data_IF_893498355426
#
_entry.id   IF_893498355426
#
_cell.length_a   1.000
_cell.length_b   1.000
_cell.length_c   1.000
_cell.angle_alpha   90.00
_cell.angle_beta   90.00
_cell.angle_gamma   90.00
#
_symmetry.space_group_name_H-M   'P 1'
#
loop_
_entity.id
_entity.type
_entity.pdbx_description
1 polymer ?
#
# COMPACT_ATOMS: atom_id res chain seq x y z
N UNK A 1 3.50 -19.37 6.80
CA UNK A 1 4.17 -17.83 6.91
C UNK A 1 2.98 -16.73 6.92
N UNK A 2 3.41 -15.95 7.47
CA UNK A 2 2.92 -14.77 8.36
C UNK A 2 2.59 -13.92 6.47
N UNK A 3 1.74 -13.49 6.12
CA UNK A 3 1.77 -12.17 4.63
C UNK A 3 0.86 -11.22 5.70
N UNK A 4 1.49 -9.79 5.11
CA UNK A 4 0.92 -8.53 5.42
C UNK A 4 0.22 -7.92 4.07
N UNK A 5 -0.95 -7.32 4.15
CA UNK A 5 -1.28 -6.62 2.86
C UNK A 5 -0.37 -5.38 3.13
N UNK A 6 0.33 -4.13 1.92
CA UNK A 6 0.35 -3.36 1.96
C UNK A 6 0.14 -2.06 1.31
N UNK A 7 -0.46 -1.28 1.66
CA UNK A 7 -1.17 -0.37 0.95
C UNK A 7 -0.53 1.20 0.60
N UNK A 8 -0.06 1.34 -0.18
CA UNK A 8 0.32 2.52 -0.60
C UNK A 8 0.86 3.47 -2.29
N UNK A 9 1.19 4.29 -2.13
CA UNK A 9 1.56 4.83 -3.77
C UNK A 9 2.50 5.39 -3.70
N UNK A 10 2.22 6.94 -3.28
CA UNK A 10 3.58 8.23 -3.34
C UNK A 10 5.26 7.55 -2.30
N UNK A 11 4.48 6.85 -1.46
CA UNK A 11 5.28 6.23 -0.09
C UNK A 11 6.13 4.80 -0.60
N UNK A 12 5.91 4.35 -2.01
CA UNK A 12 6.24 2.90 -2.12
C UNK A 12 7.93 2.52 -1.85
N UNK A 13 8.56 3.63 -2.42
CA UNK A 13 10.23 4.48 -1.98
C UNK A 13 10.30 4.57 -0.64
N UNK A 14 9.59 4.88 -0.03
CA UNK A 14 10.14 5.20 1.34
C UNK A 14 10.96 4.26 2.31
N UNK A 15 11.88 5.33 3.02
CA UNK A 15 12.74 4.33 3.83
C UNK A 15 11.78 3.28 5.02
N UNK A 16 10.87 4.66 5.70
CA UNK A 16 10.22 4.24 6.45
C UNK A 16 8.96 3.12 6.33
N UNK A 17 8.39 3.13 5.21
CA UNK A 17 7.79 1.61 4.84
C UNK A 17 8.64 0.13 4.55
N UNK A 18 9.72 0.58 4.38
CA UNK A 18 10.67 -0.80 4.37
C UNK A 18 11.02 -1.45 5.32
N UNK A 19 11.38 -0.26 6.33
CA UNK A 19 12.16 -0.53 8.07
C UNK A 19 10.36 -1.11 8.70
N UNK A 20 9.07 -0.66 8.18
CA UNK A 20 8.28 -1.32 8.86
C UNK A 20 8.03 -3.22 8.21
N UNK A 21 8.27 -3.05 6.85
CA UNK A 21 8.23 -4.14 6.42
C UNK A 21 9.41 -5.23 7.32
N UNK A 22 10.40 -4.49 7.22
CA UNK A 22 11.62 -5.58 7.81
C UNK A 22 11.35 -6.16 8.98
N UNK A 23 10.85 -4.99 10.00
CA UNK A 23 10.25 -5.24 11.48
C UNK A 23 9.09 -6.72 11.72
N UNK A 24 8.86 -6.31 10.51
CA UNK A 24 7.62 -7.78 10.31
C UNK A 24 8.36 -9.32 9.92
N UNK A 25 9.65 -9.59 8.96
CA UNK A 25 10.35 -10.41 8.83
C UNK A 25 11.20 -10.56 10.12
N UNK A 26 11.93 -9.26 10.83
CA UNK A 26 12.48 -10.11 12.43
C UNK A 26 11.76 -11.00 13.24
N UNK A 27 10.56 -10.84 13.04
CA UNK A 27 9.53 -11.67 14.10
C UNK A 27 9.10 -12.99 13.56
N UNK A 28 9.60 -12.94 12.50
CA UNK A 28 9.50 -14.46 11.64
C UNK A 28 9.45 -14.30 10.00
N UNK A 29 9.42 -15.41 9.07
CA UNK A 29 8.96 -15.35 7.48
C UNK A 29 7.98 -14.52 7.52
N UNK A 30 7.76 -13.83 6.52
CA UNK A 30 7.20 -12.73 6.46
C UNK A 30 6.67 -12.40 4.54
N UNK A 31 5.60 -12.62 4.21
CA UNK A 31 5.42 -11.98 2.66
C UNK A 31 4.83 -11.20 2.63
N UNK A 32 4.72 -9.89 1.31
CA UNK A 32 3.87 -8.86 1.43
C UNK A 32 3.11 -8.72 0.01
N UNK A 33 1.90 -8.53 0.17
CA UNK A 33 1.10 -8.21 -1.14
C UNK A 33 0.94 -6.63 -1.28
N UNK A 34 1.27 -5.83 -2.24
CA UNK A 34 1.40 -4.71 -2.30
C UNK A 34 -0.11 -4.39 -3.17
N UNK A 35 -0.55 -3.17 -3.03
CA UNK A 35 -1.89 -2.87 -3.40
C UNK A 35 -1.83 -1.88 -3.76
N UNK A 36 -1.32 -1.14 -4.73
CA UNK A 36 -1.25 0.41 -5.36
C UNK A 36 -2.75 0.94 -5.58
N UNK A 37 -3.07 1.40 -4.62
CA UNK A 37 -4.48 2.30 -5.39
C UNK A 37 -4.15 3.47 -6.72
N UNK A 38 -5.54 3.49 -7.72
CA UNK A 38 -5.06 4.07 -8.63
C UNK A 38 -5.16 5.66 -7.99
N UNK A 39 -4.53 7.21 -8.46
CA UNK A 39 -4.16 7.82 -7.85
C UNK A 39 -4.84 9.09 -8.90
N UNK A 40 -5.88 9.62 -8.90
CA UNK A 40 -6.88 10.36 -9.67
C UNK A 40 -6.30 11.82 -9.43
N UNK A 41 -5.26 12.37 -8.28
CA UNK A 41 -5.24 14.11 -8.18
C UNK A 41 -4.46 14.48 -9.04
N UNK A 42 -3.92 14.68 -9.52
CA UNK A 42 -2.64 15.18 -10.27
C UNK A 42 -3.52 16.60 -10.57
N UNK A 43 -2.99 18.12 -10.05
CA UNK A 43 -3.48 19.38 -10.63
C UNK A 43 -3.70 19.50 -12.14
N UNK A 44 -4.73 19.89 -12.63
CA UNK A 44 -4.62 20.32 -14.07
C UNK A 44 -4.17 19.25 -15.23
N UNK A 45 -3.94 17.95 -14.68
CA UNK A 45 -4.21 17.05 -15.86
C UNK A 45 -5.27 16.41 -16.26
N UNK A 46 -5.49 16.32 -17.45
CA UNK A 46 -6.85 15.15 -17.90
C UNK A 46 -6.57 13.93 -17.68
N UNK A 47 -6.73 13.04 -17.06
CA UNK A 47 -5.93 11.39 -17.29
C UNK A 47 -6.94 10.61 -17.71
N UNK A 48 -6.83 9.67 -18.69
CA UNK A 48 -7.86 8.51 -19.29
C UNK A 48 -7.53 7.80 -17.88
N UNK A 49 -8.71 6.85 -17.96
CA UNK A 49 -8.81 5.88 -16.94
C UNK A 49 -7.49 4.50 -17.32
N UNK A 50 -7.11 4.78 -18.50
CA UNK A 50 -5.64 3.66 -18.53
C UNK A 50 -4.86 4.06 -18.49
N UNK A 51 -4.45 6.03 -18.57
CA UNK A 51 -3.45 6.17 -18.17
C UNK A 51 -3.39 6.15 -16.56
N UNK A 52 -3.87 6.61 -15.96
CA UNK A 52 -4.66 5.92 -14.28
C UNK A 52 -3.70 4.89 -13.69
N UNK A 53 -4.60 3.95 -14.07
CA UNK A 53 -3.99 2.59 -13.82
C UNK A 53 -2.19 2.14 -14.54
N UNK A 54 -2.24 2.76 -15.51
CA UNK A 54 -0.81 2.46 -16.04
C UNK A 54 0.11 2.76 -15.42
N UNK A 55 -0.25 4.05 -14.63
CA UNK A 55 0.25 4.84 -13.96
C UNK A 55 1.13 4.00 -12.74
N UNK A 56 -0.50 3.39 -11.81
CA UNK A 56 -0.36 3.05 -10.79
C UNK A 56 0.54 1.51 -10.91
N UNK A 57 0.53 0.84 -11.96
CA UNK A 57 1.02 -0.38 -12.28
C UNK A 57 2.42 -0.07 -12.41
N UNK A 58 2.97 1.29 -13.02
CA UNK A 58 4.40 1.32 -13.20
C UNK A 58 5.30 1.87 -11.90
N UNK A 59 4.34 2.21 -10.95
CA UNK A 59 4.87 2.15 -9.63
C UNK A 59 5.03 0.99 -8.53
N UNK A 60 3.80 -0.01 -9.08
CA UNK A 60 3.82 -0.99 -8.29
C UNK A 60 5.33 -2.11 -8.85
N UNK A 61 5.37 -2.01 -10.53
CA UNK A 61 6.28 -2.73 -10.91
C UNK A 61 7.33 -2.45 -10.00
N UNK A 62 7.91 -1.10 -10.06
CA UNK A 62 9.74 -0.70 -9.80
C UNK A 62 9.75 -1.27 -8.49
N UNK A 63 8.41 -1.16 -7.21
CA UNK A 63 8.59 -1.40 -6.00
C UNK A 63 8.38 -2.27 -5.85
N UNK A 64 8.06 -3.71 -6.42
CA UNK A 64 8.21 -4.72 -6.57
C UNK A 64 9.64 -5.78 -7.03
N UNK A 65 10.17 -4.86 -7.72
CA UNK A 65 11.45 -5.32 -8.61
C UNK A 65 12.80 -4.52 -7.19
N UNK A 66 12.22 -3.37 -6.67
CA UNK A 66 13.58 -2.84 -5.38
C UNK A 66 13.25 -3.98 -4.51
N UNK A 67 11.79 -4.26 -3.31
CA UNK A 67 11.74 -4.80 -2.49
C UNK A 67 12.27 -6.21 -2.63
N UNK A 68 12.25 -7.16 -3.50
CA UNK A 68 12.74 -8.34 -4.14
C UNK A 68 14.22 -8.53 -4.14
N UNK A 69 15.06 -6.99 -4.81
CA UNK A 69 16.35 -7.04 -4.85
C UNK A 69 16.35 -6.80 -3.09
N UNK A 70 15.89 -6.77 -2.54
CA UNK A 70 16.51 -6.19 -1.48
C UNK A 70 15.99 -7.26 -0.05
N UNK A 71 15.66 -8.44 -0.94
CA UNK A 71 15.14 -9.89 0.05
C UNK A 71 13.85 -9.58 0.31
N UNK A 72 13.06 -8.92 0.18
CA UNK A 72 11.76 -9.32 0.31
C UNK A 72 11.06 -9.92 -0.33
N UNK A 73 10.03 -11.41 0.22
CA UNK A 73 8.92 -11.54 -0.74
C UNK A 73 7.58 -11.33 -0.98
N UNK A 74 7.84 -10.47 -2.33
CA UNK A 74 6.42 -9.40 -2.44
C UNK A 74 5.52 -10.08 -3.63
N UNK A 75 4.41 -9.67 -3.82
CA UNK A 75 3.42 -9.83 -4.73
C UNK A 75 2.76 -8.65 -4.94
N UNK A 76 1.61 -8.12 -6.06
CA UNK A 76 1.15 -6.89 -5.63
C UNK A 76 0.17 -6.98 -7.03
N UNK A 77 -0.56 -6.02 -6.59
CA UNK A 77 -1.89 -5.23 -7.82
C UNK A 77 -2.34 -4.18 -7.57
N UNK A 78 -2.83 -3.62 -8.75
CA UNK A 78 -3.14 -1.93 -8.45
C UNK A 78 -4.96 -2.67 -8.12
N UNK A 79 -4.69 -1.25 -7.21
CA UNK A 79 -6.19 -1.41 -6.62
C UNK A 79 -7.30 -0.03 -6.95
N UNK A 80 -8.43 -0.27 -6.02
CA UNK A 80 -9.26 0.81 -6.55
C UNK A 80 -8.73 2.31 -5.83
N UNK A 81 -9.14 3.54 -6.04
CA UNK A 81 -8.65 4.17 -5.91
C UNK A 81 -8.92 5.05 -4.65
N UNK A 82 -9.68 4.38 -4.10
CA UNK A 82 -10.16 4.39 -2.75
C UNK A 82 -9.25 3.63 -2.01
N UNK A 83 -8.42 3.69 -0.69
CA UNK A 83 -7.41 2.72 -0.09
C UNK A 83 -7.93 2.15 0.88
N UNK A 84 -9.70 2.47 0.97
CA UNK A 84 -10.35 1.60 2.23
C UNK A 84 -10.72 0.52 0.89
N UNK A 85 -11.77 0.68 0.12
CA UNK A 85 -12.07 -0.03 -1.04
C UNK A 85 -10.89 -1.03 -1.61
N UNK A 86 -9.95 -0.49 -1.93
CA UNK A 86 -8.48 -1.42 -2.42
C UNK A 86 -8.48 -2.90 -1.50
N UNK A 87 -8.31 -2.48 0.10
CA UNK A 87 -8.14 -3.57 1.13
C UNK A 87 -9.10 -4.24 1.13
N UNK A 88 -10.44 -3.44 0.73
CA UNK A 88 -11.38 -4.39 1.26
C UNK A 88 -11.93 -5.41 -0.23
N UNK A 89 -11.54 -5.00 -1.24
CA UNK A 89 -11.93 -6.31 -2.60
C UNK A 89 -10.92 -7.30 -2.37
N UNK A 90 -9.07 -6.61 -1.91
CA UNK A 90 -8.64 -8.11 -1.74
C UNK A 90 -8.68 -9.08 -0.89
N UNK A 91 -9.53 -8.52 0.42
CA UNK A 91 -9.91 -9.15 1.45
C UNK A 91 -11.17 -10.17 1.10
N UNK A 92 -11.96 -9.55 0.27
CA UNK A 92 -12.96 -10.66 -0.20
C UNK A 92 -12.69 -11.52 -1.22
N UNK A 93 -11.52 -11.48 -1.91
CA UNK A 93 -11.03 -12.59 -2.69
C UNK A 93 -10.29 -13.23 -2.86
N UNK A 94 -9.35 -13.20 -1.50
CA UNK A 94 -8.45 -13.97 -0.69
C UNK A 94 -8.92 -14.45 0.88
N UNK A 95 -9.71 -13.47 1.48
CA UNK A 95 -10.34 -13.87 2.60
C UNK A 95 -9.60 -13.62 4.01
N UNK A 96 -10.23 -12.94 5.00
CA UNK A 96 -9.65 -11.93 6.01
C UNK A 96 -8.32 -13.00 6.47
N UNK A 97 -8.15 -14.82 7.04
CA UNK A 97 -7.41 -15.29 7.40
C UNK A 97 -6.06 -15.47 5.94
N UNK A 98 -5.98 -15.27 4.85
CA UNK A 98 -5.13 -15.26 4.47
C UNK A 98 -4.29 -14.05 4.73
N UNK A 99 -4.34 -13.11 5.46
CA UNK A 99 -3.46 -11.58 5.75
C UNK A 99 -3.40 -11.73 7.58
N UNK A 100 -1.92 -11.51 8.19
CA UNK A 100 -1.88 -11.06 9.79
C UNK A 100 -2.39 -9.73 9.55
N UNK A 101 -2.28 -8.88 8.62
CA UNK A 101 -2.65 -7.57 9.14
C UNK A 101 -2.54 -6.77 7.90
N UNK A 102 -2.92 -5.27 8.17
CA UNK A 102 -2.34 -4.05 6.57
C UNK A 102 -1.53 -3.03 7.65
N UNK A 103 -0.61 -2.71 6.49
CA UNK A 103 0.43 -1.98 6.77
C UNK A 103 0.16 -0.88 5.74
N UNK A 104 -0.44 0.40 6.27
CA UNK A 104 -1.23 1.65 5.56
C UNK A 104 -0.12 2.46 6.04
N UNK A 105 0.62 2.88 4.38
CA UNK A 105 1.84 3.87 4.10
C UNK A 105 1.11 5.41 3.63
N UNK A 106 1.08 6.51 4.14
CA UNK A 106 0.65 7.75 4.02
C UNK A 106 1.69 8.64 3.47
N UNK A 107 1.19 9.65 3.07
CA UNK A 107 2.27 10.76 3.30
C UNK A 107 1.99 11.70 4.53
N UNK A 108 2.90 12.41 5.42
CA UNK A 108 2.33 13.01 6.31
C UNK A 108 0.58 14.16 6.30
N UNK A 109 0.58 14.44 7.76
CA UNK A 109 -1.03 14.54 7.61
C UNK A 109 -1.05 15.79 7.01
N UNK A 110 0.00 17.08 7.02
CA UNK A 110 -0.06 18.45 6.19
C UNK A 110 -0.39 17.77 4.76
N UNK A 111 -0.35 16.88 3.73
CA UNK A 111 -0.39 16.98 2.94
C UNK A 111 -0.75 15.61 2.20
N UNK A 112 -1.39 14.54 3.45
CA UNK A 112 -1.85 13.13 3.32
C UNK A 112 -3.66 13.09 2.79
N UNK A 113 -4.00 13.00 1.48
CA UNK A 113 -5.65 12.77 1.07
C UNK A 113 -5.80 12.17 1.88
N UNK A 114 -5.16 10.58 2.22
CA UNK A 114 -5.64 9.45 2.67
C UNK A 114 -6.03 9.99 4.35
N UNK A 115 -4.95 10.32 4.83
CA UNK A 115 -5.52 10.96 6.40
C UNK A 115 -6.51 12.30 6.47
N UNK A 116 -6.40 12.81 5.63
CA UNK A 116 -7.75 13.75 5.66
C UNK A 116 -9.17 12.87 5.29
N UNK A 117 -9.58 12.07 4.87
CA UNK A 117 -10.39 10.92 4.65
C UNK A 117 -10.18 9.22 6.03
N UNK A 118 -9.02 9.82 6.83
CA UNK A 118 -9.04 8.30 8.01
C UNK A 118 -8.98 7.14 7.70
N UNK A 119 -8.07 7.17 6.34
CA UNK A 119 -8.27 5.77 5.98
C UNK A 119 -7.81 4.65 6.91
N UNK A 120 -6.65 4.85 7.82
CA UNK A 120 -6.25 3.92 8.45
C UNK A 120 -7.17 2.98 9.58
N UNK A 121 -7.99 4.26 9.93
CA UNK A 121 -8.80 3.74 11.05
C UNK A 121 -10.43 3.14 10.43
N UNK A 122 -10.65 3.54 8.98
CA UNK A 122 -11.60 3.27 8.18
C UNK A 122 -11.42 1.63 7.77
N UNK A 123 -10.30 1.16 7.36
CA UNK A 123 -9.66 0.14 6.99
C UNK A 123 -9.82 -0.86 8.50
N UNK A 124 -9.37 -0.31 9.43
CA UNK A 124 -9.25 -1.17 10.85
C UNK A 124 -10.70 -0.99 11.09
N UNK A 125 -11.53 -0.20 10.95
CA UNK A 125 -13.14 -0.72 11.49
C UNK A 125 -13.92 -1.83 10.17
N UNK A 126 -13.75 -1.31 9.13
CA UNK A 126 -14.32 -2.23 8.23
C UNK A 126 -13.67 -3.43 7.98
N UNK A 127 -12.61 -3.69 8.19
CA UNK A 127 -12.09 -4.77 8.18
C UNK A 127 -11.70 -6.11 9.18
N UNK A 128 -11.62 -5.81 10.51
CA UNK A 128 -11.54 -6.09 11.98
C UNK A 128 -10.09 -5.95 11.74
N UNK A 129 -9.40 -6.30 11.00
CA UNK A 129 -7.35 -6.52 10.53
C UNK A 129 -6.74 -5.35 11.35
N UNK A 130 -5.90 -5.65 12.19
CA UNK A 130 -4.64 -5.05 12.83
C UNK A 130 -3.92 -4.02 11.57
N UNK A 131 -3.93 -2.65 11.74
CA UNK A 131 -3.54 -2.02 11.17
C UNK A 131 -2.07 -1.17 11.51
N UNK A 132 -0.95 -1.13 10.83
CA UNK A 132 -0.18 -0.50 11.29
C UNK A 132 0.01 0.69 10.02
N UNK A 133 -0.09 1.68 10.59
CA UNK A 133 0.49 3.14 10.12
C UNK A 133 1.71 3.73 10.02
N UNK A 134 2.25 3.89 8.96
CA UNK A 134 3.60 3.99 8.81
C UNK A 134 3.56 5.94 7.83
N UNK A 135 3.90 6.65 8.21
CA UNK A 135 4.23 7.92 7.59
C UNK A 135 5.20 7.71 7.01
N UNK A 136 5.13 7.89 5.64
CA UNK A 136 6.42 8.09 4.77
C UNK A 136 6.35 9.36 4.35
N UNK A 137 7.73 9.78 3.19
CA UNK A 137 8.17 10.72 2.49
C UNK A 137 8.22 10.05 1.40
N UNK A 138 7.80 11.02 -0.02
CA UNK A 138 7.92 10.46 -0.99
C UNK A 138 9.48 10.74 -1.71
N UNK A 139 10.07 8.93 -2.59
CA UNK A 139 10.99 9.06 -2.67
C UNK A 139 11.61 9.93 -3.97
N UNK A 140 11.91 11.34 -4.16
CA UNK A 140 12.61 12.12 -5.31
C UNK A 140 13.47 10.84 -5.65
N UNK A 141 12.96 10.81 -7.40
CA UNK A 141 13.80 10.01 -8.32
C UNK A 141 14.77 10.93 -8.59
#
# INVERSE_FOLDING_TARGET
MRRYLVVAHQTLGSPELLEAMRQQLDQGPCAFHLVVPEYHGGPGLTWTESQVRAEAARHLEEARLSFTAQGLAVTGEVGDASPVDAVVNVLRRHGRKAYAGVIVSTLPHSVSKWLRLDAPARIQRNTGMPVIHVIGHPVDA
#
